data_IF_192343088211
#
_entry.id   IF_192343088211
#
_cell.length_a   1.000
_cell.length_b   1.000
_cell.length_c   1.000
_cell.angle_alpha   90.00
_cell.angle_beta   90.00
_cell.angle_gamma   90.00
#
_symmetry.space_group_name_H-M   'P 1'
#
loop_
_entity.id
_entity.type
_entity.pdbx_description
1 polymer ?
#
# COMPACT_ATOMS: atom_id res chain seq x y z
N UNK A 1 -14.05 10.82 19.05
CA UNK A 1 -12.48 10.88 19.26
C UNK A 1 -12.41 10.47 17.87
N UNK A 2 -11.42 11.11 16.75
CA UNK A 2 -11.20 11.16 15.41
C UNK A 2 -10.12 10.31 15.39
N UNK A 3 -10.17 9.49 14.10
CA UNK A 3 -9.26 8.57 13.54
C UNK A 3 -8.50 9.51 13.82
N UNK A 4 -6.98 8.95 13.22
CA UNK A 4 -5.58 9.37 13.23
C UNK A 4 -5.20 8.75 11.72
N UNK A 5 -5.10 7.64 11.68
CA UNK A 5 -4.57 6.45 11.01
C UNK A 5 -5.73 5.75 10.07
N UNK A 6 -5.40 5.49 9.23
CA UNK A 6 -6.72 4.97 7.86
C UNK A 6 -5.68 3.63 7.28
N UNK A 7 -6.54 2.83 7.65
CA UNK A 7 -5.72 1.09 6.68
C UNK A 7 -6.38 1.24 5.59
N UNK A 8 -6.20 0.76 4.39
CA UNK A 8 -6.53 0.91 3.23
C UNK A 8 -6.05 -0.31 2.50
N UNK A 9 -7.68 -1.07 2.26
CA UNK A 9 -7.50 -2.37 1.68
C UNK A 9 -8.19 -2.79 0.41
N UNK A 10 -7.42 -2.33 -0.54
CA UNK A 10 -7.97 -2.76 -2.07
C UNK A 10 -8.38 -3.88 -2.40
N UNK A 11 -9.09 -4.29 -2.59
CA UNK A 11 -10.11 -5.45 -2.73
C UNK A 11 -10.69 -5.24 -4.47
N UNK A 12 -10.25 -7.10 -4.80
CA UNK A 12 -11.04 -7.28 -6.41
C UNK A 12 -11.16 -8.35 -6.06
N UNK A 13 -12.39 -9.11 -6.82
CA UNK A 13 -12.89 -10.39 -6.48
C UNK A 13 -12.31 -11.34 -5.14
N UNK A 14 -12.36 -10.70 -4.01
CA UNK A 14 -11.99 -11.30 -2.81
C UNK A 14 -12.75 -11.91 -1.76
N UNK A 15 -14.01 -12.18 -2.00
CA UNK A 15 -14.86 -12.90 -1.49
C UNK A 15 -14.60 -13.67 -0.62
N UNK A 16 -13.93 -14.79 -0.48
CA UNK A 16 -13.17 -15.55 0.12
C UNK A 16 -12.20 -14.90 1.21
N UNK A 17 -11.88 -13.76 1.22
CA UNK A 17 -10.86 -13.50 2.31
C UNK A 17 -11.63 -12.55 3.11
N UNK A 18 -12.52 -11.68 2.67
CA UNK A 18 -13.15 -10.47 3.41
C UNK A 18 -13.46 -10.71 4.91
N UNK A 19 -14.11 -12.30 5.19
CA UNK A 19 -14.40 -11.94 6.52
C UNK A 19 -13.42 -12.67 7.27
N UNK A 20 -12.21 -12.94 7.18
CA UNK A 20 -11.09 -12.83 7.50
C UNK A 20 -10.64 -11.67 7.83
N UNK A 21 -9.95 -10.38 6.54
CA UNK A 21 -9.72 -9.14 7.17
C UNK A 21 -10.43 -8.65 8.25
N UNK A 22 -11.61 -8.29 7.76
CA UNK A 22 -12.68 -7.64 9.22
C UNK A 22 -11.86 -8.52 9.97
N UNK A 23 -12.15 -9.58 10.57
CA UNK A 23 -11.78 -10.24 11.84
C UNK A 23 -10.58 -10.14 12.78
N UNK A 24 -9.48 -10.07 11.63
CA UNK A 24 -7.68 -9.18 11.56
C UNK A 24 -7.65 -7.87 12.05
N UNK A 25 -8.27 -6.87 11.02
CA UNK A 25 -8.30 -6.01 11.44
C UNK A 25 -9.11 -5.38 12.56
N UNK A 26 -10.21 -5.68 12.99
CA UNK A 26 -10.99 -5.71 13.88
C UNK A 26 -10.20 -5.89 15.32
N UNK A 27 -9.46 -7.27 15.41
CA UNK A 27 -8.87 -7.51 16.61
C UNK A 27 -7.68 -6.92 16.58
N UNK A 28 -6.31 -6.12 15.29
CA UNK A 28 -5.84 -5.04 15.20
C UNK A 28 -6.39 -3.87 15.63
N UNK A 29 -7.39 -3.47 15.48
CA UNK A 29 -8.05 -2.28 16.12
C UNK A 29 -8.01 -1.57 17.66
N UNK A 30 -8.34 -3.00 18.16
CA UNK A 30 -8.33 -2.89 19.56
C UNK A 30 -6.92 -2.79 20.11
N UNK A 31 -5.55 -3.28 19.45
CA UNK A 31 -4.30 -3.01 20.10
C UNK A 31 -3.59 -1.93 19.28
N UNK A 32 -4.08 -1.68 18.44
CA UNK A 32 -3.80 -0.14 17.54
C UNK A 32 -2.82 0.78 18.78
N UNK A 33 -1.78 1.35 18.18
CA UNK A 33 -1.57 2.45 19.30
C UNK A 33 -1.90 4.27 18.65
N UNK A 34 -2.18 3.91 17.49
CA UNK A 34 -3.25 4.90 17.16
C UNK A 34 -5.02 4.39 16.84
N UNK A 35 -5.70 5.50 16.49
CA UNK A 35 -7.06 5.14 16.99
C UNK A 35 -7.34 5.29 15.42
N UNK A 36 -7.48 3.65 14.85
CA UNK A 36 -7.65 3.49 13.27
C UNK A 36 -8.72 3.12 12.97
N UNK A 37 -9.47 4.18 11.92
CA UNK A 37 -10.29 3.43 11.00
C UNK A 37 -9.73 2.70 9.61
N UNK A 38 -10.48 1.53 8.67
CA UNK A 38 -10.38 1.02 7.68
C UNK A 38 -11.07 0.89 6.45
N UNK A 39 -10.23 1.68 5.54
CA UNK A 39 -11.31 2.16 4.23
C UNK A 39 -10.76 0.77 3.40
N UNK A 40 -12.14 0.21 2.84
CA UNK A 40 -12.27 -0.79 1.80
C UNK A 40 -12.38 0.00 0.48
N UNK A 41 -11.49 -0.46 -0.71
CA UNK A 41 -11.40 0.42 -1.76
C UNK A 41 -11.70 -0.85 -3.03
N UNK A 42 -13.18 -1.20 -3.16
CA UNK A 42 -13.49 -2.13 -4.04
C UNK A 42 -13.34 -1.97 -5.82
N UNK A 43 -12.38 -2.19 -6.09
CA UNK A 43 -11.77 -2.07 -7.45
C UNK A 43 -12.59 -2.52 -8.30
N UNK A 44 -14.25 -2.64 -8.76
CA UNK A 44 -15.12 -3.06 -9.61
C UNK A 44 -14.69 -4.40 -9.80
N UNK A 45 -15.26 -5.35 -8.16
CA UNK A 45 -15.38 -6.56 -8.55
C UNK A 45 -16.64 -7.24 -8.41
N UNK A 46 -17.16 -8.07 -9.61
CA UNK A 46 -17.36 -9.15 -10.03
C UNK A 46 -18.48 -10.04 -9.19
N UNK A 47 -17.77 -10.56 -8.02
CA UNK A 47 -18.02 -11.45 -6.92
C UNK A 47 -18.38 -10.89 -6.15
N UNK A 48 -18.88 -11.89 -5.08
CA UNK A 48 -19.88 -10.82 -4.01
C UNK A 48 -18.93 -10.42 -2.97
N UNK A 49 -17.90 -9.48 -3.60
CA UNK A 49 -17.33 -8.67 -2.66
C UNK A 49 -18.16 -7.69 -2.33
N UNK A 50 -18.60 -6.87 -3.01
CA UNK A 50 -19.19 -5.34 -2.70
C UNK A 50 -20.32 -5.84 -1.55
N UNK A 51 -21.30 -6.64 -1.78
CA UNK A 51 -22.12 -6.99 -1.00
C UNK A 51 -21.86 -7.45 0.74
N UNK A 52 -20.15 -8.15 0.52
CA UNK A 52 -19.81 -8.66 1.76
C UNK A 52 -18.85 -7.42 2.45
N UNK A 53 -18.31 -5.88 1.63
CA UNK A 53 -18.02 -5.23 1.76
C UNK A 53 -18.78 -4.18 2.49
N UNK A 54 -19.97 -3.86 2.27
CA UNK A 54 -21.07 -3.32 2.44
C UNK A 54 -21.58 -3.82 3.93
N UNK A 55 -22.09 -4.88 4.27
CA UNK A 55 -22.28 -5.70 5.48
C UNK A 55 -21.43 -5.90 6.42
N UNK A 56 -20.03 -5.53 6.45
CA UNK A 56 -19.19 -5.19 7.02
C UNK A 56 -19.22 -4.03 7.37
N UNK A 57 -19.17 -3.02 6.85
CA UNK A 57 -19.41 -1.66 7.05
C UNK A 57 -20.71 -1.04 7.89
N UNK A 58 -21.46 -1.81 7.42
CA UNK A 58 -22.81 -1.45 8.33
C UNK A 58 -22.44 -2.17 9.85
N UNK A 59 -22.19 -2.71 10.19
CA UNK A 59 -22.01 -3.70 11.64
C UNK A 59 -20.61 -2.91 12.07
N UNK A 60 -19.90 -2.28 11.61
CA UNK A 60 -18.53 -1.37 11.91
C UNK A 60 -18.32 -0.52 11.87
N UNK A 61 -18.47 0.23 12.95
CA UNK A 61 -18.63 1.74 12.41
C UNK A 61 -17.30 2.74 12.39
N UNK A 62 -16.00 1.45 12.43
CA UNK A 62 -14.53 2.30 12.20
C UNK A 62 -14.55 2.01 10.52
N UNK A 63 -15.33 1.20 10.17
CA UNK A 63 -14.92 0.41 8.45
C UNK A 63 -15.75 1.16 7.69
N UNK A 64 -14.89 1.41 6.39
CA UNK A 64 -16.01 2.49 5.43
C UNK A 64 -15.32 1.87 4.16
N UNK A 65 -15.95 2.16 2.62
CA UNK A 65 -15.41 1.69 1.42
C UNK A 65 -15.34 2.68 0.37
N UNK A 66 -14.83 2.87 -0.25
CA UNK A 66 -15.27 3.34 -1.85
C UNK A 66 -15.55 1.92 -2.88
N UNK A 67 -16.34 2.15 -3.90
CA UNK A 67 -16.49 1.35 -5.31
C UNK A 67 -16.14 1.68 -6.35
N UNK A 68 -15.78 1.40 -7.35
CA UNK A 68 -15.22 1.46 -8.62
C UNK A 68 -16.52 1.09 -9.53
N UNK A 69 -16.94 1.79 -10.66
CA UNK A 69 -17.69 0.81 -11.49
C UNK A 69 -17.30 0.03 -12.29
N UNK A 70 -15.83 0.16 -12.30
CA UNK A 70 -15.10 -0.90 -12.96
C UNK A 70 -13.43 -0.98 -13.04
N UNK A 71 -12.91 -2.21 -13.02
CA UNK A 71 -11.28 -2.60 -12.66
C UNK A 71 -10.29 -1.52 -12.96
N UNK A 72 -9.43 -0.83 -12.34
CA UNK A 72 -8.83 0.61 -12.47
C UNK A 72 -7.32 0.00 -11.87
N UNK A 73 -7.01 -1.30 -11.44
CA UNK A 73 -5.82 -1.94 -10.98
C UNK A 73 -5.58 -1.51 -9.60
N UNK A 74 -4.29 -2.61 -8.80
CA UNK A 74 -4.14 -1.67 -7.69
C UNK A 74 -3.27 -0.75 -7.16
N UNK A 75 -2.59 0.37 -8.46
CA UNK A 75 -2.27 1.50 -8.18
C UNK A 75 -3.52 2.29 -8.13
N UNK A 76 -4.50 2.27 -8.96
CA UNK A 76 -5.51 3.40 -8.50
C UNK A 76 -6.80 3.17 -7.42
N UNK A 77 -7.04 2.05 -6.48
CA UNK A 77 -7.34 1.57 -5.75
C UNK A 77 -6.97 1.93 -4.70
N UNK A 78 -5.59 2.22 -4.42
CA UNK A 78 -4.55 2.02 -3.57
C UNK A 78 -4.45 3.93 -3.56
N UNK A 79 -4.55 4.39 -4.71
CA UNK A 79 -4.28 6.33 -4.60
C UNK A 79 -5.44 6.76 -4.43
N UNK A 80 -6.80 6.08 -4.96
CA UNK A 80 -8.04 6.48 -3.84
C UNK A 80 -8.08 6.29 -2.73
N UNK A 81 -7.71 5.67 -2.08
CA UNK A 81 -7.54 5.63 -0.68
C UNK A 81 -7.05 6.72 0.09
N UNK A 82 -5.70 7.14 -1.03
CA UNK A 82 -5.09 8.00 -0.70
C UNK A 82 -5.73 9.45 -0.28
N UNK A 83 -6.55 9.91 -1.31
CA UNK A 83 -7.81 11.29 -1.86
C UNK A 83 -8.28 10.88 -0.79
N UNK A 84 -9.02 9.64 -0.34
CA UNK A 84 -10.74 10.24 0.43
C UNK A 84 -10.04 9.85 1.97
N UNK A 85 -8.99 9.31 2.27
CA UNK A 85 -8.31 9.38 3.69
C UNK A 85 -8.49 10.73 4.51
N UNK A 86 -9.02 10.93 5.44
CA UNK A 86 -8.78 12.40 5.78
C UNK A 86 -8.37 12.30 7.49
N UNK A 87 -7.43 10.96 7.90
CA UNK A 87 -6.72 11.14 8.54
C UNK A 87 -5.16 11.30 8.43
N UNK A 88 -4.27 12.24 9.49
CA UNK A 88 -3.17 12.29 9.27
C UNK A 88 -2.02 11.29 8.69
N UNK A 89 -2.54 10.23 8.48
CA UNK A 89 -2.06 8.58 8.06
C UNK A 89 -2.81 7.94 7.64
N UNK A 90 -2.03 7.33 6.24
CA UNK A 90 -2.28 6.19 5.69
C UNK A 90 -1.66 4.99 5.78
N UNK A 91 -1.89 3.70 6.09
CA UNK A 91 -0.89 2.81 5.54
C UNK A 91 -1.88 1.85 4.41
N UNK A 92 -1.38 0.82 3.87
CA UNK A 92 -2.08 -0.33 3.21
C UNK A 92 -2.01 -1.60 3.00
N UNK A 93 -2.74 -2.58 3.34
CA UNK A 93 -2.54 -4.22 3.03
C UNK A 93 -3.69 -4.60 2.01
N UNK A 94 -2.68 -5.82 1.77
CA UNK A 94 -3.61 -6.63 0.87
C UNK A 94 -4.65 -7.70 1.14
N UNK A 95 -5.75 -7.63 1.12
CA UNK A 95 -6.51 -8.39 1.81
C UNK A 95 -6.44 -10.10 1.78
N UNK A 96 -5.11 -10.71 0.96
CA UNK A 96 -4.70 -11.80 1.00
C UNK A 96 -4.10 -12.07 2.70
N UNK A 97 -4.05 -10.78 3.17
CA UNK A 97 -3.49 -10.77 4.87
C UNK A 97 -1.89 -12.08 4.43
N UNK A 98 -1.08 -11.75 3.55
CA UNK A 98 0.07 -12.39 3.93
C UNK A 98 1.13 -11.42 5.20
N UNK A 99 0.50 -10.15 5.28
CA UNK A 99 1.38 -9.67 6.26
C UNK A 99 0.36 -9.68 7.69
N UNK A 100 1.20 -9.59 8.78
CA UNK A 100 -0.03 -9.44 9.66
C UNK A 100 -0.13 -7.87 10.24
N UNK A 101 -1.25 -7.44 10.13
CA UNK A 101 -2.19 -6.25 10.55
C UNK A 101 -0.95 -5.79 11.99
N UNK A 102 -1.03 -6.27 12.73
CA UNK A 102 -0.10 -6.03 14.25
C UNK A 102 1.25 -5.26 13.67
N UNK A 103 1.83 -5.85 12.99
CA UNK A 103 3.00 -5.19 12.45
C UNK A 103 3.29 -3.60 12.26
N UNK A 104 1.60 -2.95 12.05
CA UNK A 104 1.82 -1.90 11.82
C UNK A 104 1.90 -0.78 12.52
N UNK A 105 1.95 -1.13 14.05
CA UNK A 105 2.04 -0.65 15.54
C UNK A 105 3.62 -0.52 15.28
N UNK A 106 4.62 -1.63 14.46
CA UNK A 106 6.22 -1.75 14.73
C UNK A 106 6.28 -0.03 13.65
N UNK A 107 5.63 0.10 12.12
CA UNK A 107 5.78 1.14 11.43
C UNK A 107 5.53 2.57 12.43
N UNK A 108 4.83 2.72 12.90
CA UNK A 108 4.07 3.59 13.49
C UNK A 108 5.00 3.94 14.58
N UNK A 109 5.79 3.76 14.93
CA UNK A 109 6.89 3.63 16.47
C UNK A 109 8.19 4.74 15.26
N UNK A 110 8.40 4.50 14.11
CA UNK A 110 8.69 5.45 13.85
C UNK A 110 8.32 6.25 12.49
N UNK A 111 7.09 6.73 12.54
CA UNK A 111 6.42 7.80 11.82
C UNK A 111 7.30 9.26 12.32
N UNK A 112 7.43 9.09 13.09
CA UNK A 112 7.69 10.45 13.60
C UNK A 112 8.69 11.08 12.83
N UNK A 113 9.86 10.32 12.62
CA UNK A 113 11.13 10.69 12.32
C UNK A 113 10.82 10.73 10.56
N UNK A 114 10.11 9.59 9.88
CA UNK A 114 10.14 9.99 8.48
C UNK A 114 8.58 10.07 8.10
N UNK A 115 8.42 10.06 6.66
CA UNK A 115 6.93 10.20 6.08
C UNK A 115 6.71 8.91 5.77
N UNK A 116 7.40 7.92 5.04
CA UNK A 116 6.98 6.76 4.74
C UNK A 116 8.00 5.30 5.35
N UNK A 117 7.36 4.80 6.20
CA UNK A 117 7.49 3.19 6.92
C UNK A 117 7.17 2.33 5.83
N UNK A 118 7.90 1.68 5.31
CA UNK A 118 7.66 -0.01 4.72
C UNK A 118 8.26 -0.74 5.47
N UNK A 119 7.47 -2.16 5.18
CA UNK A 119 7.77 -3.08 5.51
C UNK A 119 8.58 -3.73 4.40
N UNK A 120 10.07 -4.59 5.26
CA UNK A 120 10.55 -5.82 4.19
C UNK A 120 9.91 -6.91 5.11
N UNK A 121 10.15 -7.76 3.86
CA UNK A 121 9.23 -9.28 4.45
C UNK A 121 10.78 -10.18 5.23
N UNK A 122 10.38 -10.58 6.10
CA UNK A 122 11.51 -11.29 6.99
C UNK A 122 11.49 -12.72 6.20
N UNK A 123 12.21 -13.23 6.26
CA UNK A 123 12.36 -14.91 5.84
C UNK A 123 11.43 -15.32 4.81
N UNK A 124 11.24 -14.90 3.71
CA UNK A 124 10.22 -14.95 2.72
C UNK A 124 10.65 -16.86 2.44
N UNK A 125 8.94 -17.79 2.70
CA UNK A 125 9.33 -19.11 2.08
C UNK A 125 8.73 -19.30 0.50
N UNK A 126 9.06 -17.85 -0.50
CA UNK A 126 8.46 -18.40 -1.68
C UNK A 126 9.23 -19.26 -1.95
N UNK A 127 9.38 -19.79 -3.34
CA UNK A 127 10.00 -20.70 -3.77
C UNK A 127 11.54 -19.98 -4.78
N UNK A 128 12.34 -21.26 -4.69
CA UNK A 128 13.79 -19.79 -5.48
C UNK A 128 13.37 -19.50 -6.27
N UNK A 129 13.06 -19.92 -7.42
CA UNK A 129 12.51 -18.92 -8.86
C UNK A 129 11.79 -17.62 -8.48
N UNK A 130 10.70 -17.53 -7.57
CA UNK A 130 10.38 -16.20 -7.19
C UNK A 130 11.50 -15.49 -6.55
N UNK A 131 11.84 -15.85 -5.61
CA UNK A 131 12.92 -15.11 -4.56
C UNK A 131 14.31 -14.51 -5.75
N UNK A 132 14.67 -15.50 -6.85
CA UNK A 132 15.50 -14.61 -7.34
C UNK A 132 14.95 -13.68 -8.37
N UNK A 133 13.74 -14.32 -9.05
CA UNK A 133 13.20 -13.07 -9.75
C UNK A 133 12.89 -11.91 -9.30
N UNK A 134 12.39 -11.71 -7.68
CA UNK A 134 12.24 -10.92 -7.04
C UNK A 134 13.33 -9.96 -6.69
N UNK A 135 14.53 -10.88 -6.55
CA UNK A 135 15.70 -10.24 -6.51
C UNK A 135 16.36 -9.36 -7.63
N UNK A 136 16.07 -9.95 -8.63
CA UNK A 136 16.77 -9.20 -10.00
C UNK A 136 15.40 -8.14 -9.99
N UNK A 137 14.52 -8.15 -10.20
CA UNK A 137 13.51 -6.82 -10.47
C UNK A 137 13.55 -5.83 -9.28
N UNK A 138 14.04 -6.18 -7.86
CA UNK A 138 14.31 -4.97 -6.99
C UNK A 138 15.79 -4.55 -7.30
N UNK A 139 16.70 -5.00 -7.89
CA UNK A 139 17.92 -4.75 -8.05
C UNK A 139 17.79 -3.97 -9.80
N UNK A 140 17.04 -3.65 -10.37
CA UNK A 140 16.66 -3.12 -11.84
C UNK A 140 16.60 -2.25 -10.80
N UNK A 141 15.01 -2.43 -10.69
CA UNK A 141 14.65 -1.16 -9.50
C UNK A 141 15.41 -0.59 -9.09
N UNK A 142 15.91 -0.30 -8.05
CA UNK A 142 16.83 0.07 -7.22
C UNK A 142 18.32 0.95 -8.31
N UNK A 143 18.60 0.67 -8.92
CA UNK A 143 19.59 1.13 -10.13
C UNK A 143 18.67 2.31 -10.97
N UNK A 144 17.68 2.49 -10.95
CA UNK A 144 16.86 3.57 -11.73
C UNK A 144 16.55 4.16 -10.52
N UNK A 145 16.00 4.00 -9.27
CA UNK A 145 15.36 4.69 -7.61
C UNK A 145 16.24 5.48 -7.15
N UNK A 146 17.32 4.66 -6.64
CA UNK A 146 18.71 4.89 -5.84
C UNK A 146 17.73 5.11 -4.74
N UNK A 147 16.86 4.67 -4.37
CA UNK A 147 15.84 4.58 -3.10
C UNK A 147 16.38 3.82 -2.13
N UNK A 148 17.55 2.51 -1.90
CA UNK A 148 17.69 2.21 -0.70
C UNK A 148 17.17 0.92 -0.30
N UNK A 149 15.98 0.53 -0.74
CA UNK A 149 15.16 -0.09 -0.60
C UNK A 149 14.96 -1.45 -1.06
N UNK A 150 14.86 -2.55 -0.47
CA UNK A 150 15.28 -4.03 -0.89
C UNK A 150 14.18 -4.66 -1.04
N UNK A 151 12.93 -4.32 -0.48
CA UNK A 151 11.49 -5.07 -0.98
C UNK A 151 10.90 -3.82 -1.04
N UNK A 152 10.03 -3.37 -2.52
CA UNK A 152 9.14 -2.25 -2.19
C UNK A 152 7.74 -2.98 -3.21
N UNK A 153 7.82 -4.70 -2.89
CA UNK A 153 6.43 -5.12 -2.90
C UNK A 153 6.01 -5.76 -1.75
N UNK A 154 6.33 -5.03 -0.77
CA UNK A 154 6.12 -5.14 0.44
C UNK A 154 4.29 -4.76 0.51
N UNK A 155 3.41 -5.14 0.98
CA UNK A 155 2.27 -4.15 1.03
C UNK A 155 2.04 -3.13 2.18
N UNK A 156 2.72 -3.78 3.38
CA UNK A 156 2.96 -3.52 4.76
C UNK A 156 3.13 -1.96 4.49
N UNK A 157 2.58 -1.02 4.75
CA UNK A 157 3.46 0.82 4.36
C UNK A 157 2.80 1.51 5.36
N UNK A 158 3.05 2.48 6.07
CA UNK A 158 2.58 4.08 6.72
C UNK A 158 3.41 4.88 6.15
N UNK A 159 2.49 6.17 5.75
CA UNK A 159 2.98 7.28 5.07
C UNK A 159 1.92 8.16 5.80
N UNK A 160 3.32 9.34 5.88
CA UNK A 160 2.08 10.65 6.15
C UNK A 160 0.99 11.10 4.81
N UNK A 161 0.23 11.56 5.39
CA UNK A 161 -1.04 11.70 4.54
C UNK A 161 -1.08 12.65 3.22
N UNK A 162 -0.42 13.95 3.50
CA UNK A 162 0.32 14.54 2.40
C UNK A 162 1.03 14.70 1.74
N UNK A 163 2.26 13.38 1.97
CA UNK A 163 2.68 13.22 0.96
C UNK A 163 2.22 12.36 0.05
N UNK A 164 1.56 10.92 0.83
CA UNK A 164 0.83 10.36 0.17
C UNK A 164 -0.47 10.60 -0.93
N UNK A 165 -0.84 11.89 -0.79
CA UNK A 165 -1.80 12.53 -1.30
C UNK A 165 -1.18 13.39 -2.47
N UNK A 166 0.30 13.87 -2.67
CA UNK A 166 0.67 14.77 -3.51
C UNK A 166 1.53 13.46 -4.66
N UNK A 167 1.62 12.42 -4.17
CA UNK A 167 1.98 11.23 -5.43
C UNK A 167 1.15 11.45 -6.74
N UNK A 168 1.82 11.87 -7.91
CA UNK A 168 1.00 11.85 -8.96
C UNK A 168 0.93 10.17 -9.21
N UNK A 169 0.06 9.21 -8.83
CA UNK A 169 -0.11 7.91 -9.44
C UNK A 169 -0.76 7.42 -10.74
N UNK A 170 0.25 6.80 -11.19
CA UNK A 170 -0.20 5.81 -12.53
C UNK A 170 0.02 4.45 -13.09
N UNK A 171 -0.45 3.63 -13.33
CA UNK A 171 -0.67 2.15 -13.05
C UNK A 171 0.58 1.85 -13.09
N UNK A 172 1.19 0.72 -11.98
CA UNK A 172 2.43 0.15 -11.63
C UNK A 172 3.18 1.44 -10.37
N UNK A 173 3.42 2.51 -9.96
CA UNK A 173 3.55 3.21 -9.59
C UNK A 173 3.73 2.77 -8.03
N UNK A 174 2.34 2.63 -7.44
CA UNK A 174 2.87 1.04 -6.27
C UNK A 174 4.33 0.90 -5.61
N UNK A 175 4.70 0.33 -6.63
CA UNK A 175 5.89 -0.25 -6.28
C UNK A 175 7.08 1.04 -6.61
N UNK A 176 6.91 2.08 -6.41
CA UNK A 176 7.63 3.10 -6.68
C UNK A 176 7.59 4.43 -5.48
N UNK A 177 6.62 4.02 -4.83
CA UNK A 177 6.49 4.79 -3.16
C UNK A 177 6.97 5.45 -2.28
N UNK A 178 8.72 4.49 -2.20
CA UNK A 178 9.36 4.84 -1.23
C UNK A 178 10.49 6.15 -2.04
N UNK A 179 10.83 5.54 -3.85
CA UNK A 179 11.02 7.04 -4.30
C UNK A 179 10.49 7.81 -4.66
N UNK A 180 9.03 8.34 -4.73
CA UNK A 180 8.34 9.29 -4.88
C UNK A 180 8.30 10.10 -3.49
N UNK A 181 8.37 9.52 -2.46
CA UNK A 181 8.69 10.19 -1.33
C UNK A 181 9.88 11.22 -1.34
N UNK A 182 10.59 10.11 -1.80
CA UNK A 182 12.37 10.98 -1.90
C UNK A 182 12.26 12.05 -2.68
N UNK A 183 11.19 11.77 -3.90
CA UNK A 183 11.35 13.25 -4.73
C UNK A 183 11.04 14.21 -3.85
N UNK A 184 9.67 14.15 -3.13
CA UNK A 184 9.38 14.98 -2.50
C UNK A 184 10.07 15.52 -0.96
N UNK A 185 11.35 15.34 -1.11
CA UNK A 185 12.36 15.54 0.21
C UNK A 185 12.30 15.20 1.10
N UNK A 186 11.26 14.00 1.39
CA UNK A 186 10.61 13.28 2.69
C UNK A 186 11.88 12.36 3.10
N UNK A 187 11.56 11.44 3.72
CA UNK A 187 12.49 10.75 4.75
C UNK A 187 11.52 8.62 4.61
N UNK A 188 12.30 8.24 4.01
CA UNK A 188 12.04 6.74 4.10
C UNK A 188 12.85 6.03 4.75
N UNK A 189 12.28 4.47 5.35
CA UNK A 189 13.00 3.37 6.12
C UNK A 189 12.16 2.80 5.76
N UNK A 190 13.14 1.03 6.17
CA UNK A 190 12.25 -0.05 6.06
C UNK A 190 12.57 -0.96 7.40
N UNK A 191 11.65 -1.78 7.61
CA UNK A 191 11.54 -2.51 9.06
C UNK A 191 11.21 -3.95 8.50
N UNK A 192 11.62 -4.53 9.02
CA UNK A 192 11.20 -6.09 8.98
C UNK A 192 10.25 -6.53 9.65
N UNK A 193 9.17 -7.42 8.84
CA UNK A 193 8.01 -7.14 8.84
C UNK A 193 7.67 -9.41 8.93
N UNK A 194 6.64 -9.64 9.46
CA UNK A 194 5.81 -10.95 9.31
C UNK A 194 5.29 -11.60 8.26
N UNK A 195 6.42 -12.49 7.02
CA UNK A 195 4.98 -13.00 6.10
C UNK A 195 4.99 -14.23 6.12
N UNK A 196 3.52 -14.34 5.90
CA UNK A 196 2.95 -15.73 5.98
C UNK A 196 2.53 -16.34 4.55
N UNK A 197 2.51 -17.59 3.87
CA UNK A 197 2.06 -18.06 3.00
C UNK A 197 0.35 -17.51 3.05
N UNK A 198 -0.04 -17.14 1.33
CA UNK A 198 -1.42 -16.93 0.90
C UNK A 198 -2.59 -18.28 1.48
N UNK A 199 -3.18 -18.14 2.14
CA UNK A 199 -4.30 -19.04 2.51
C UNK A 199 -5.26 -19.61 1.44
N UNK A 200 -6.05 -18.30 0.85
CA UNK A 200 -7.07 -18.39 -0.33
C UNK A 200 -6.80 -17.58 -1.24
N UNK A 201 -7.61 -17.64 -2.18
CA UNK A 201 -7.34 -16.91 -3.33
C UNK A 201 -6.28 -17.46 -4.94
N UNK A 202 -6.37 -16.93 -5.86
CA UNK A 202 -5.50 -16.57 -7.05
C UNK A 202 -4.68 -16.20 -7.44
N UNK A 203 -3.11 -16.67 -7.36
CA UNK A 203 -2.00 -15.56 -8.23
C UNK A 203 -3.04 -14.86 -9.11
N UNK A 204 -2.62 -13.79 -9.45
CA UNK A 204 -3.43 -12.83 -10.62
C UNK A 204 -2.55 -12.46 -11.35
N UNK A 205 -1.12 -12.61 -11.46
CA UNK A 205 0.05 -11.93 -12.49
C UNK A 205 1.01 -13.61 -12.79
N UNK A 206 1.08 -13.16 -14.19
CA UNK A 206 2.14 -14.32 -14.73
C UNK A 206 3.68 -13.88 -14.44
N UNK A 207 4.69 -14.76 -14.80
CA UNK A 207 5.62 -14.81 -15.20
C UNK A 207 6.38 -12.89 -16.16
N UNK A 208 5.70 -12.95 -17.08
CA UNK A 208 5.96 -11.98 -18.15
C UNK A 208 5.39 -10.38 -17.61
N UNK A 209 4.14 -10.62 -17.17
CA UNK A 209 3.83 -9.34 -16.67
C UNK A 209 4.79 -9.07 -15.17
N UNK A 210 5.50 -9.55 -14.67
CA UNK A 210 6.20 -9.22 -13.95
C UNK A 210 7.86 -9.03 -14.15
N UNK A 211 8.18 -9.53 -15.41
CA UNK A 211 9.64 -8.36 -15.92
C UNK A 211 9.20 -7.43 -16.48
N UNK A 212 8.57 -7.25 -17.64
CA UNK A 212 8.42 -6.28 -18.63
C UNK A 212 7.72 -5.14 -18.34
N UNK A 213 6.48 -5.50 -17.34
CA UNK A 213 5.86 -3.94 -16.69
C UNK A 213 6.59 -3.35 -16.02
N UNK A 214 7.39 -3.77 -15.20
CA UNK A 214 8.12 -2.72 -14.15
C UNK A 214 9.25 -2.28 -14.52
N UNK A 215 9.61 -3.12 -15.66
CA UNK A 215 10.57 -2.44 -16.43
C UNK A 215 10.32 -0.57 -17.40
N UNK A 216 9.36 -0.40 -17.96
CA UNK A 216 8.68 0.33 -18.52
C UNK A 216 8.14 1.09 -17.24
N UNK A 217 8.15 0.67 -15.84
CA UNK A 217 7.53 1.92 -15.03
C UNK A 217 8.76 2.45 -14.24
N UNK A 218 10.14 1.86 -14.76
CA UNK A 218 11.19 2.11 -14.31
C UNK A 218 11.66 3.43 -15.48
N UNK A 219 11.41 3.58 -16.38
CA UNK A 219 11.22 4.54 -17.78
C UNK A 219 10.65 5.57 -17.59
N UNK A 220 9.40 5.26 -17.48
CA UNK A 220 8.20 6.37 -16.58
C UNK A 220 8.50 7.15 -15.61
N UNK A 221 9.34 6.49 -14.32
CA UNK A 221 9.28 6.88 -13.45
C UNK A 221 10.75 7.86 -13.54
N UNK A 222 11.71 7.63 -14.07
CA UNK A 222 12.95 8.47 -14.56
C UNK A 222 12.65 10.14 -15.66
N UNK A 223 11.31 9.43 -16.45
CA UNK A 223 11.49 10.33 -17.08
C UNK A 223 10.26 11.49 -16.21
N UNK A 224 9.55 11.08 -15.35
CA UNK A 224 8.66 12.07 -14.09
C UNK A 224 9.88 12.54 -13.03
N UNK A 225 10.89 11.71 -12.72
CA UNK A 225 12.00 12.43 -11.61
C UNK A 225 12.22 13.70 -12.53
N UNK A 226 12.59 13.89 -13.95
CA UNK A 226 13.25 14.87 -14.45
C UNK A 226 12.64 16.37 -14.95
N UNK A 227 10.83 15.80 -14.53
CA UNK A 227 9.81 16.90 -14.60
C UNK A 227 9.41 17.17 -13.47
N UNK A 228 9.67 16.27 -12.22
CA UNK A 228 9.40 16.47 -11.28
C UNK A 228 9.16 18.30 -10.57
N UNK A 229 8.05 18.21 -10.18
CA UNK A 229 8.44 20.16 -9.64
C UNK A 229 8.00 20.17 -7.91
N UNK A 230 9.38 20.42 -7.60
CA UNK A 230 8.92 20.54 -5.91
C UNK A 230 9.07 22.21 -5.56
N UNK A 231 8.52 22.38 -4.59
CA UNK A 231 8.51 24.33 -4.31
C UNK A 231 8.21 24.05 -2.69
N UNK A 232 8.23 25.23 -2.38
CA UNK A 232 7.98 25.48 -0.84
C UNK A 232 7.68 26.91 -1.28
N UNK A 233 6.49 27.06 -0.29
CA UNK A 233 5.77 28.68 -0.28
C UNK A 233 6.62 29.05 0.67
N UNK A 234 7.50 30.16 0.87
CA UNK A 234 7.60 31.27 1.53
C UNK A 234 7.00 31.82 2.36
N UNK A 235 5.92 32.93 2.20
CA UNK A 235 4.81 33.64 2.68
C UNK A 235 3.59 33.57 1.60
N UNK A 236 2.43 33.45 2.40
CA UNK A 236 0.96 33.28 2.12
C UNK A 236 0.26 34.67 3.01
N UNK A 237 -1.14 34.84 2.35
CA UNK A 237 -2.07 35.39 2.80
C UNK A 237 -3.41 34.69 2.40
N UNK A 238 -3.36 33.21 2.65
CA UNK A 238 -5.16 33.18 2.16
C UNK A 238 -5.28 32.44 3.57
#
# INVERSE_FOLDING_TARGET
MSFEFTIIVPVYNEEDNLERVEKELLAYSKIATKNTCILFVNDGSKDKSQAIIEAICERNNNFNYISFESNKGLSAAIKAGFDYASTALVGYIDSDLQTNPEDFNLLLEHIGEFDLVTGVRANRKDSFVKNMSSKIANGIRRSFTHDGMDDTGCPLKVIKADFAKRIPMFKGLHRFLPAMILLQEGKVIQIPVRHYPRIAGQAKFGLWNRLLGPLSDCFAYLWMKRKYINYKVAKHDL
#
